data_IF_621124764691
#
_entry.id   IF_621124764691
#
_cell.length_a   1.000
_cell.length_b   1.000
_cell.length_c   1.000
_cell.angle_alpha   90.00
_cell.angle_beta   90.00
_cell.angle_gamma   90.00
#
_symmetry.space_group_name_H-M   'P 1'
#
loop_
_entity.id
_entity.type
_entity.pdbx_description
1 polymer ?
#
# COMPACT_ATOMS: atom_id res chain seq x y z
N UNK A 1 27.64 -2.35 -12.55
CA UNK A 1 26.10 -2.26 -11.61
C UNK A 1 26.35 -1.90 -10.25
N UNK A 2 26.14 -0.55 -10.05
CA UNK A 2 25.99 -0.71 -8.51
C UNK A 2 24.74 -1.18 -7.55
N UNK A 3 24.79 -2.08 -6.58
CA UNK A 3 24.13 -2.80 -5.96
C UNK A 3 22.68 -1.73 -6.06
N UNK A 4 21.47 -2.15 -6.17
CA UNK A 4 19.90 -1.63 -5.71
C UNK A 4 19.86 -1.98 -4.41
N UNK A 5 20.43 -2.37 -3.55
CA UNK A 5 19.96 -2.23 -2.27
C UNK A 5 20.57 -1.40 -1.21
N UNK A 6 20.20 -0.70 -0.05
CA UNK A 6 21.06 -0.28 0.57
C UNK A 6 20.34 -1.07 1.91
N UNK A 7 21.31 -0.55 3.16
CA UNK A 7 21.91 -1.30 4.06
C UNK A 7 20.71 -0.84 5.63
N UNK A 8 19.99 -1.32 6.09
CA UNK A 8 19.33 -0.76 7.11
C UNK A 8 19.66 -1.39 8.63
N UNK A 9 19.57 -0.29 9.47
CA UNK A 9 20.42 -1.23 10.86
C UNK A 9 19.11 -0.61 11.83
N UNK A 10 18.61 -1.25 12.57
CA UNK A 10 17.61 -0.53 13.83
C UNK A 10 17.72 -2.27 14.34
N UNK A 11 17.23 -1.15 16.50
CA UNK A 11 17.35 -1.60 17.17
C UNK A 11 15.48 -2.35 17.16
N UNK A 12 15.06 -3.54 17.54
CA UNK A 12 13.59 -3.74 18.15
C UNK A 12 13.85 -4.29 19.99
N UNK A 13 12.25 -3.81 20.09
CA UNK A 13 12.50 -4.06 21.78
C UNK A 13 12.27 -6.04 21.46
N UNK A 14 13.06 -6.49 22.77
CA UNK A 14 13.84 -7.74 22.86
C UNK A 14 11.86 -8.66 22.45
N UNK A 15 10.68 -8.46 22.51
CA UNK A 15 9.05 -8.97 22.54
C UNK A 15 9.23 -8.81 21.11
N UNK A 16 9.31 -7.80 20.36
CA UNK A 16 9.25 -7.82 18.83
C UNK A 16 10.05 -8.42 17.95
N UNK A 17 11.42 -8.20 18.70
CA UNK A 17 12.84 -8.90 17.64
C UNK A 17 11.69 -10.69 17.94
N UNK A 18 11.44 -11.19 19.32
CA UNK A 18 11.31 -12.59 19.45
C UNK A 18 9.99 -12.65 18.56
N UNK A 19 8.68 -12.20 18.44
CA UNK A 19 7.69 -12.37 17.78
C UNK A 19 8.44 -12.32 15.80
N UNK A 20 9.29 -11.88 15.84
CA UNK A 20 9.81 -11.48 14.35
C UNK A 20 10.41 -12.87 14.02
N UNK A 21 11.31 -13.32 14.96
CA UNK A 21 11.68 -14.26 14.91
C UNK A 21 10.85 -16.36 14.73
N UNK A 22 9.82 -15.83 15.43
CA UNK A 22 8.59 -17.13 15.72
C UNK A 22 8.19 -16.76 14.19
N UNK A 23 7.63 -15.68 13.87
CA UNK A 23 6.99 -15.31 12.43
C UNK A 23 7.77 -15.88 10.95
N UNK A 24 8.82 -15.64 10.97
CA UNK A 24 9.95 -15.52 10.38
C UNK A 24 10.29 -17.41 10.21
N UNK A 25 10.34 -18.10 11.26
CA UNK A 25 10.52 -19.96 11.45
C UNK A 25 8.72 -20.33 10.42
N UNK A 26 7.66 -19.72 11.37
CA UNK A 26 6.90 -20.71 11.05
C UNK A 26 6.36 -20.37 9.58
N UNK A 27 7.11 -19.36 8.87
CA UNK A 27 6.63 -19.22 7.52
C UNK A 27 8.03 -19.43 6.58
N UNK A 28 8.74 -19.91 7.21
CA UNK A 28 10.28 -20.49 6.76
C UNK A 28 11.04 -19.83 5.57
N UNK A 29 10.64 -18.32 6.26
CA UNK A 29 11.28 -16.93 5.55
C UNK A 29 12.81 -16.56 6.55
N UNK A 30 13.04 -15.48 5.60
CA UNK A 30 14.51 -15.08 6.64
C UNK A 30 13.79 -13.47 7.19
N UNK A 31 14.25 -13.61 8.09
CA UNK A 31 13.45 -12.27 8.77
C UNK A 31 13.59 -10.69 8.21
N UNK A 32 15.03 -10.41 7.17
CA UNK A 32 15.41 -9.25 6.50
C UNK A 32 14.29 -9.23 5.20
N UNK A 33 13.62 -10.85 4.75
CA UNK A 33 12.50 -10.75 3.78
C UNK A 33 11.20 -10.37 4.63
N UNK A 34 10.70 -10.59 5.40
CA UNK A 34 9.66 -10.53 6.62
C UNK A 34 9.46 -9.07 6.56
N UNK A 35 10.88 -8.57 6.91
CA UNK A 35 10.68 -6.34 7.48
C UNK A 35 10.66 -6.23 6.40
N UNK A 36 11.10 -6.57 4.47
CA UNK A 36 10.97 -6.30 3.86
C UNK A 36 9.74 -5.67 3.32
N UNK A 37 8.97 -7.13 3.24
CA UNK A 37 7.31 -7.13 2.95
C UNK A 37 6.82 -6.42 3.90
N UNK A 38 7.03 -6.21 5.44
CA UNK A 38 6.25 -5.87 6.13
C UNK A 38 6.30 -4.08 5.27
N UNK A 39 7.40 -3.42 5.61
CA UNK A 39 7.80 -2.18 5.28
C UNK A 39 7.19 -1.80 3.72
N UNK A 40 7.15 -2.68 2.98
CA UNK A 40 6.67 -2.78 1.38
C UNK A 40 4.73 -2.87 1.74
N UNK A 41 3.97 -3.13 2.55
CA UNK A 41 2.75 -3.14 3.08
C UNK A 41 2.57 -2.11 3.55
N UNK A 42 3.19 -1.54 4.63
CA UNK A 42 2.85 -0.50 5.73
C UNK A 42 2.99 1.04 5.09
N UNK A 43 4.06 1.04 3.52
CA UNK A 43 3.97 1.94 3.38
C UNK A 43 2.23 2.33 1.89
N UNK A 44 1.79 1.52 1.50
CA UNK A 44 1.14 0.88 0.71
C UNK A 44 -0.74 1.00 1.40
N UNK A 45 -0.28 0.74 2.40
CA UNK A 45 -1.20 1.22 3.56
C UNK A 45 -1.45 2.71 3.78
N UNK A 46 -0.38 3.35 4.00
CA UNK A 46 -0.23 4.76 4.03
C UNK A 46 -0.44 5.46 3.03
N UNK A 47 -0.20 5.23 1.40
CA UNK A 47 -0.54 5.54 0.65
C UNK A 47 -1.91 5.49 0.10
N UNK A 48 -2.97 4.65 0.52
CA UNK A 48 -4.14 4.30 0.33
C UNK A 48 -4.36 5.04 1.29
N UNK A 49 -4.72 5.15 2.85
CA UNK A 49 -5.41 6.54 3.42
C UNK A 49 -4.96 7.52 2.87
N UNK A 50 -3.88 8.09 2.54
CA UNK A 50 -3.42 9.14 1.89
C UNK A 50 -4.92 9.85 0.65
N UNK A 51 -4.65 8.30 -0.12
CA UNK A 51 -5.26 8.62 -1.54
C UNK A 51 -6.88 8.75 -1.11
N UNK A 52 -7.73 8.18 -0.16
CA UNK A 52 -8.83 8.09 0.19
C UNK A 52 -9.65 9.29 1.16
N UNK A 53 -8.31 9.82 1.89
CA UNK A 53 -8.29 11.08 2.05
C UNK A 53 -8.90 12.34 1.15
N UNK A 54 -7.74 12.58 0.26
CA UNK A 54 -7.87 13.25 -0.88
C UNK A 54 -9.01 13.17 -1.68
N UNK A 55 -9.48 11.80 -2.13
CA UNK A 55 -10.66 11.38 -2.78
C UNK A 55 -12.10 11.48 -2.26
N UNK A 56 -12.08 11.68 -0.87
CA UNK A 56 -13.32 11.68 -0.23
C UNK A 56 -13.57 13.44 -0.04
N UNK A 57 -12.35 13.74 -0.12
CA UNK A 57 -12.77 15.38 0.07
C UNK A 57 -13.09 15.97 -1.43
N UNK A 58 -12.67 15.30 -2.48
CA UNK A 58 -13.00 15.96 -3.94
C UNK A 58 -14.16 15.46 -4.18
N UNK A 59 -14.70 14.22 -3.69
CA UNK A 59 -15.57 13.78 -3.82
C UNK A 59 -16.79 14.96 -3.00
N UNK A 60 -16.53 15.03 -1.74
CA UNK A 60 -17.46 15.92 -1.05
C UNK A 60 -17.80 17.89 -1.90
N UNK A 61 -16.35 17.98 -2.06
CA UNK A 61 -16.62 19.66 -3.50
C UNK A 61 -17.39 19.04 -4.28
N UNK A 62 -17.39 17.71 -5.15
CA UNK A 62 -18.15 17.96 -6.30
C UNK A 62 -19.65 17.47 -6.22
N UNK A 63 -19.84 17.18 -5.07
CA UNK A 63 -21.17 16.78 -4.42
C UNK A 63 -21.95 15.49 -4.70
N UNK A 64 -20.54 14.38 -5.14
CA UNK A 64 -21.07 12.78 -5.57
C UNK A 64 -20.86 12.03 -4.29
N UNK A 65 -21.82 11.22 -4.96
CA UNK A 65 -22.42 9.86 -3.84
C UNK A 65 -22.00 8.46 -4.46
N UNK A 66 -22.44 8.06 -3.98
CA UNK A 66 -22.13 6.06 -4.00
C UNK A 66 -22.91 6.09 -5.64
N UNK A 67 -24.09 6.77 -5.55
CA UNK A 67 -25.13 6.33 -6.81
C UNK A 67 -23.99 6.92 -8.17
N UNK A 68 -23.31 7.61 -8.01
CA UNK A 68 -22.35 8.37 -9.24
C UNK A 68 -21.35 7.59 -10.02
N UNK A 69 -20.68 6.53 -8.87
CA UNK A 69 -19.63 5.38 -9.10
C UNK A 69 -20.12 4.92 -10.61
N UNK A 70 -20.75 3.71 -10.56
CA UNK A 70 -21.00 3.62 -12.10
C UNK A 70 -21.13 3.99 -13.21
N UNK A 71 -22.17 5.47 -13.15
CA UNK A 71 -22.05 6.55 -14.08
C UNK A 71 -20.26 7.00 -14.64
N UNK A 72 -19.53 6.98 -13.30
CA UNK A 72 -18.39 7.81 -13.71
C UNK A 72 -17.53 6.74 -14.29
N UNK A 73 -17.77 5.49 -13.77
CA UNK A 73 -16.80 4.38 -14.27
C UNK A 73 -17.15 4.02 -15.90
N UNK A 74 -18.48 4.05 -15.97
CA UNK A 74 -18.95 3.51 -17.56
C UNK A 74 -18.51 4.75 -18.76
N UNK A 75 -18.27 6.56 -18.09
CA UNK A 75 -18.00 7.61 -18.54
C UNK A 75 -16.52 7.72 -19.17
N UNK A 76 -15.36 7.26 -17.95
CA UNK A 76 -14.04 6.64 -18.10
C UNK A 76 -13.70 5.76 -18.90
N UNK A 77 -14.72 4.69 -19.12
CA UNK A 77 -14.39 3.21 -19.68
C UNK A 77 -14.68 3.77 -22.01
N UNK A 78 -15.89 4.33 -21.88
CA UNK A 78 -16.13 4.95 -22.70
C UNK A 78 -15.25 5.87 -23.74
N UNK A 79 -14.72 7.05 -22.71
CA UNK A 79 -13.95 7.88 -22.78
C UNK A 79 -12.06 7.10 -23.69
N UNK A 80 -11.76 5.54 -22.77
CA UNK A 80 -10.73 5.42 -23.25
C UNK A 80 -10.79 4.32 -24.31
N UNK A 81 -12.32 4.23 -24.65
CA UNK A 81 -12.15 3.29 -25.63
C UNK A 81 -12.52 3.92 -26.81
N UNK A 82 -12.48 5.48 -26.90
CA UNK A 82 -12.48 6.43 -28.28
C UNK A 82 -11.09 6.78 -28.35
N UNK A 83 -10.22 6.61 -27.56
CA UNK A 83 -8.90 7.03 -27.68
C UNK A 83 -7.44 6.27 -28.38
N UNK A 84 -8.60 5.13 -28.46
CA UNK A 84 -7.57 3.91 -28.90
C UNK A 84 -8.57 3.73 -30.30
#
# INVERSE_FOLDING_TARGET
MPRRSSVLSISLPPELSSDLDSVANQERRSRSELVREAVRQYILLSRWKTLRQKASLKAIQQGLKEEDVERLIDEERSAHRRRH
#
